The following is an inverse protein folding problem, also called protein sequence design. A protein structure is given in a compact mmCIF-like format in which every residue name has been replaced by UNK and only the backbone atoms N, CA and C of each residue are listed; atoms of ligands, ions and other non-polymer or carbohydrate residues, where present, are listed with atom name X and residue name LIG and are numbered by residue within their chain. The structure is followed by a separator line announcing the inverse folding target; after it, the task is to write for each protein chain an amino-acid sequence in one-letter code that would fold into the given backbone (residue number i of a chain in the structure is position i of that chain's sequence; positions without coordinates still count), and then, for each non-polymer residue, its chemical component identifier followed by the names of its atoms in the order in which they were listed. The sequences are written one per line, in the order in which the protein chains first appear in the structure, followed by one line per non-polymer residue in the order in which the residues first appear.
data_IF_993902740128
#
_entry.id   IF_993902740128
#
_cell.length_a   1.000
_cell.length_b   1.000
_cell.length_c   1.000
_cell.angle_alpha   90.00
_cell.angle_beta   90.00
_cell.angle_gamma   90.00
#
_symmetry.space_group_name_H-M   'P 1'
#
loop_
_entity.id
_entity.type
_entity.pdbx_description
1 polymer ?
#
# COMPACT_ATOMS: atom_id res chain seq x y z
N UNK A 1 -2.35 6.95 -63.49
CA UNK A 1 -3.23 7.05 -62.18
C UNK A 1 -3.52 5.63 -61.54
N UNK A 2 -4.23 4.99 -62.21
CA UNK A 2 -3.95 3.46 -61.56
C UNK A 2 -3.27 3.00 -60.68
N UNK A 3 -2.27 2.78 -61.22
CA UNK A 3 -1.06 2.44 -60.77
C UNK A 3 -0.49 2.95 -59.45
N UNK A 4 -0.59 4.29 -59.67
CA UNK A 4 -0.39 5.00 -58.06
C UNK A 4 -1.67 4.87 -57.20
N UNK A 5 -2.88 4.65 -57.51
CA UNK A 5 -4.03 4.16 -56.67
C UNK A 5 -3.45 2.93 -55.76
N UNK A 6 -3.42 1.93 -56.52
CA UNK A 6 -2.54 0.95 -56.71
C UNK A 6 -1.76 0.67 -55.59
N UNK A 7 -0.69 1.23 -55.89
CA UNK A 7 0.41 1.15 -55.07
C UNK A 7 -0.34 2.15 -53.72
N UNK A 8 -0.82 3.13 -53.60
CA UNK A 8 -1.55 3.41 -52.05
C UNK A 8 -2.29 2.67 -51.23
N UNK A 9 -2.93 1.97 -52.13
CA UNK A 9 -4.00 1.16 -51.58
C UNK A 9 -3.16 -0.10 -50.59
N UNK A 10 -2.76 -0.75 -51.85
CA UNK A 10 -1.64 -1.77 -51.34
C UNK A 10 -0.55 -1.40 -50.00
N UNK A 11 -0.22 0.02 -50.08
CA UNK A 11 0.09 0.77 -48.37
C UNK A 11 -0.76 0.72 -46.95
N UNK A 12 -1.72 1.44 -47.81
CA UNK A 12 -2.76 1.43 -46.41
C UNK A 12 -3.17 0.12 -45.78
N UNK A 13 -3.38 -1.16 -47.08
CA UNK A 13 -4.18 -2.42 -46.68
C UNK A 13 -2.57 -2.96 -45.71
N UNK A 14 -1.43 -2.51 -45.94
CA UNK A 14 -0.44 -3.02 -44.63
C UNK A 14 -0.29 -2.18 -43.57
N UNK A 15 -0.42 -0.98 -44.00
CA UNK A 15 -0.68 -0.48 -42.22
C UNK A 15 -1.35 -0.77 -41.60
N UNK A 16 -3.05 -0.93 -41.86
CA UNK A 16 -4.26 -1.61 -41.04
C UNK A 16 -3.75 -2.80 -40.92
N UNK A 17 -3.49 -3.82 -41.51
CA UNK A 17 -2.79 -4.73 -40.60
C UNK A 17 -1.66 -4.71 -39.96
N UNK A 18 -0.84 -4.49 -39.56
CA UNK A 18 0.45 -3.96 -38.66
C UNK A 18 -0.49 -3.05 -37.64
N UNK A 19 -1.44 -1.98 -37.79
CA UNK A 19 -1.85 -1.46 -36.94
C UNK A 19 -2.91 -2.56 -36.01
N UNK A 20 -3.47 -3.36 -36.84
CA UNK A 20 -4.60 -4.20 -36.39
C UNK A 20 -3.75 -5.32 -35.49
N UNK A 21 -2.60 -5.61 -35.91
CA UNK A 21 -1.55 -6.65 -35.19
C UNK A 21 -0.67 -6.04 -33.78
N UNK A 22 -0.74 -4.75 -34.22
CA UNK A 22 -0.33 -3.98 -32.57
C UNK A 22 -1.46 -3.99 -32.05
N UNK A 23 -2.41 -3.87 -31.72
CA UNK A 23 -3.70 -3.48 -30.97
C UNK A 23 -3.75 -4.60 -30.64
N UNK A 24 -4.05 -5.64 -31.41
CA UNK A 24 -4.16 -7.53 -30.49
C UNK A 24 -2.96 -7.76 -30.06
N UNK A 25 -1.91 -7.38 -30.12
CA UNK A 25 -0.62 -7.75 -29.22
C UNK A 25 -0.77 -6.63 -28.07
N UNK A 26 -1.17 -5.62 -27.89
CA UNK A 26 -1.45 -4.13 -26.97
C UNK A 26 -2.53 -5.20 -26.15
N UNK A 27 -3.98 -5.74 -26.56
CA UNK A 27 -4.87 -6.42 -26.22
C UNK A 27 -4.65 -7.64 -25.37
N UNK A 28 -3.43 -8.18 -26.07
CA UNK A 28 -3.31 -9.55 -25.16
C UNK A 28 -1.76 -9.34 -24.57
N UNK A 29 -1.24 -7.97 -24.31
CA UNK A 29 -0.42 -7.85 -22.91
C UNK A 29 -1.08 -6.84 -21.63
N UNK A 30 -1.92 -6.16 -22.35
CA UNK A 30 -3.29 -5.51 -21.19
C UNK A 30 -3.87 -6.77 -20.32
N UNK A 31 -4.65 -7.72 -21.71
CA UNK A 31 -5.12 -9.64 -20.74
C UNK A 31 -4.40 -9.86 -20.29
N UNK A 32 -2.84 -10.16 -20.47
CA UNK A 32 -2.09 -10.54 -19.74
C UNK A 32 -1.20 -10.05 -18.30
N UNK A 33 -1.67 -8.49 -18.46
CA UNK A 33 -1.83 -7.63 -17.33
C UNK A 33 -2.62 -7.62 -16.30
N UNK A 34 -4.11 -7.50 -17.17
CA UNK A 34 -5.24 -8.16 -16.34
C UNK A 34 -5.53 -9.27 -15.25
N UNK A 35 -4.95 -10.39 -16.45
CA UNK A 35 -5.05 -11.77 -16.01
C UNK A 35 -3.51 -12.11 -14.87
N UNK A 36 -2.70 -11.48 -15.15
CA UNK A 36 -1.95 -11.69 -14.09
C UNK A 36 -2.07 -11.28 -12.94
N UNK A 37 -2.91 -9.99 -13.11
CA UNK A 37 -3.47 -8.84 -11.80
C UNK A 37 -4.66 -10.06 -10.83
N UNK A 38 -4.89 -11.49 -11.92
CA UNK A 38 -6.13 -12.09 -11.74
C UNK A 38 -5.54 -13.82 -11.18
N UNK A 39 -4.17 -13.85 -11.64
CA UNK A 39 -3.84 -15.29 -12.13
C UNK A 39 -2.55 -15.35 -11.17
N UNK A 40 -1.52 -15.13 -10.57
CA UNK A 40 -0.70 -15.43 -9.87
C UNK A 40 -0.35 -15.27 -8.58
N UNK A 41 -1.35 -14.37 -7.41
CA UNK A 41 -0.53 -14.36 -6.15
C UNK A 41 -1.43 -15.72 -5.17
N UNK A 42 -0.96 -16.79 -5.63
CA UNK A 42 -0.90 -17.98 -4.46
C UNK A 42 0.05 -17.29 -3.59
N UNK A 43 0.67 -15.76 -3.25
CA UNK A 43 1.26 -15.12 -2.55
C UNK A 43 0.06 -14.67 -1.49
N UNK A 44 0.58 -14.50 -0.23
CA UNK A 44 -0.41 -13.71 0.94
C UNK A 44 -0.77 -12.46 0.52
N UNK A 45 -1.90 -12.53 0.67
CA UNK A 45 -2.95 -11.32 0.41
C UNK A 45 -1.93 -10.23 0.61
N UNK A 46 -1.80 -8.79 -0.05
CA UNK A 46 -0.75 -8.11 0.02
C UNK A 46 -1.18 -7.37 1.34
N UNK A 47 0.30 -7.94 2.54
CA UNK A 47 0.37 -8.11 3.67
C UNK A 47 0.77 -6.39 3.92
N UNK A 48 0.19 -5.27 4.12
CA UNK A 48 0.33 -3.72 4.50
C UNK A 48 1.22 -3.93 6.03
N UNK A 49 2.55 -3.95 6.22
CA UNK A 49 2.58 -3.70 7.27
C UNK A 49 3.39 -2.33 7.70
N UNK A 50 2.73 -1.55 8.62
CA UNK A 50 2.89 -0.10 9.09
C UNK A 50 3.35 -0.41 10.29
N UNK A 51 4.68 0.35 10.21
CA UNK A 51 5.65 0.45 11.73
C UNK A 51 5.51 1.94 11.92
N UNK A 52 5.33 1.86 13.08
CA UNK A 52 5.20 3.21 14.22
C UNK A 52 6.24 3.61 15.19
N UNK A 53 6.90 4.18 15.33
CA UNK A 53 7.68 4.81 16.39
C UNK A 53 7.23 5.98 16.69
N UNK A 54 7.04 5.88 18.27
CA UNK A 54 7.35 7.44 19.11
C UNK A 54 8.38 7.84 19.40
N UNK A 55 8.83 9.23 18.62
CA UNK A 55 10.29 9.67 18.65
C UNK A 55 10.11 9.63 19.97
N UNK A 56 9.43 10.68 21.23
CA UNK A 56 9.79 10.65 22.31
C UNK A 56 8.87 10.29 23.64
N UNK A 57 8.84 8.90 24.11
CA UNK A 57 7.85 8.85 24.82
C UNK A 57 7.55 9.30 26.16
N UNK A 58 8.89 10.25 26.64
CA UNK A 58 9.03 10.14 27.72
C UNK A 58 8.12 11.61 28.11
N UNK A 59 8.48 12.63 26.90
CA UNK A 59 7.76 14.10 26.71
C UNK A 59 6.28 14.21 26.84
N UNK A 60 6.25 12.59 25.55
CA UNK A 60 4.71 12.58 25.36
C UNK A 60 4.11 12.11 27.07
N UNK A 61 4.63 11.22 27.65
CA UNK A 61 3.66 10.90 28.60
C UNK A 61 3.83 12.14 29.38
N UNK A 62 4.83 12.79 29.53
CA UNK A 62 4.28 13.99 30.34
C UNK A 62 3.86 15.19 30.00
N UNK A 63 3.91 15.31 28.90
CA UNK A 63 2.12 16.05 28.42
C UNK A 63 0.91 15.53 28.43
N UNK A 64 0.51 14.55 28.10
CA UNK A 64 -0.28 14.17 27.95
C UNK A 64 -1.32 13.87 29.29
N UNK A 65 -0.43 13.75 30.28
CA UNK A 65 -0.69 12.16 31.51
C UNK A 65 -0.29 12.97 32.63
N UNK A 66 -1.05 13.24 33.74
CA UNK A 66 -0.31 13.23 35.27
C UNK A 66 0.17 12.14 35.68
N UNK A 67 -0.69 11.23 35.44
CA UNK A 67 0.63 9.46 36.04
C UNK A 67 1.94 9.79 35.06
N UNK A 68 1.61 9.68 34.15
CA UNK A 68 2.42 9.90 33.16
C UNK A 68 4.07 11.07 33.55
N UNK A 69 3.47 11.88 33.96
CA UNK A 69 4.85 12.54 34.44
C UNK A 69 5.24 12.32 35.88
N UNK A 70 5.00 11.74 36.82
CA UNK A 70 4.92 11.34 37.91
C UNK A 70 6.08 9.87 37.53
N UNK A 71 5.44 9.54 36.77
CA UNK A 71 6.18 8.22 36.57
C UNK A 71 7.31 8.20 35.60
N UNK A 72 7.37 9.38 34.66
CA UNK A 72 8.39 9.09 34.10
C UNK A 72 9.60 9.65 34.41
N UNK A 73 9.33 10.12 35.36
CA UNK A 73 10.83 11.11 36.44
C UNK A 73 12.03 9.81 37.58
N UNK A 74 10.75 8.61 37.94
CA UNK A 74 10.99 7.87 38.79
C UNK A 74 11.32 6.39 37.89
N UNK A 75 10.32 6.22 36.88
CA UNK A 75 10.43 5.25 36.20
C UNK A 75 10.64 5.33 34.80
N UNK A 76 11.20 5.45 34.05
CA UNK A 76 11.00 6.25 32.21
C UNK A 76 11.11 4.61 31.54
N UNK A 77 11.67 3.90 32.19
CA UNK A 77 11.54 2.42 30.97
C UNK A 77 9.87 2.07 31.38
N UNK A 78 9.22 1.79 32.38
CA UNK A 78 7.74 1.39 32.77
C UNK A 78 6.68 2.40 32.21
N UNK A 79 7.69 3.94 32.02
CA UNK A 79 6.55 5.37 31.04
C UNK A 79 6.70 5.11 29.78
N UNK A 80 7.75 4.54 29.32
CA UNK A 80 7.75 4.40 27.77
C UNK A 80 7.02 3.54 27.32
N UNK A 81 6.99 2.00 27.88
CA UNK A 81 6.34 1.01 28.16
C UNK A 81 4.59 1.31 27.93
N UNK A 82 4.45 1.59 28.54
CA UNK A 82 2.96 2.50 28.98
C UNK A 82 2.63 3.25 27.70
N UNK A 83 3.39 4.16 27.28
CA UNK A 83 2.84 5.04 26.22
C UNK A 83 2.85 4.46 25.10
N UNK A 84 3.68 2.93 24.68
CA UNK A 84 3.37 2.73 23.43
C UNK A 84 1.78 1.29 23.51
N UNK A 85 1.86 1.57 24.73
CA UNK A 85 0.37 0.62 24.45
C UNK A 85 -0.41 1.66 24.92
N UNK A 86 -0.63 2.59 25.34
CA UNK A 86 -1.86 3.35 25.27
C UNK A 86 -1.85 3.93 23.96
N UNK A 87 -0.77 4.45 23.16
CA UNK A 87 -0.51 5.19 21.40
C UNK A 87 -1.90 3.33 20.68
N UNK A 88 -0.88 2.34 20.95
CA UNK A 88 -1.65 1.18 20.53
C UNK A 88 -3.36 1.11 20.67
N UNK A 89 -3.79 1.08 21.92
CA UNK A 89 -4.99 1.30 21.71
C UNK A 89 -5.79 2.12 21.89
N UNK A 90 -5.33 3.68 21.65
CA UNK A 90 -5.90 4.22 21.15
C UNK A 90 -5.85 4.52 19.32
N UNK A 91 -4.82 3.84 18.86
CA UNK A 91 -5.33 3.23 16.98
C UNK A 91 -6.13 2.32 16.92
N UNK A 92 -6.12 1.60 17.88
CA UNK A 92 -7.06 -0.13 17.93
C UNK A 92 -8.37 0.80 17.86
N UNK A 93 -8.74 1.85 18.54
CA UNK A 93 -10.62 2.10 18.81
C UNK A 93 -10.37 3.06 17.57
N UNK A 94 -9.28 3.91 16.98
CA UNK A 94 -9.75 4.53 15.83
C UNK A 94 -9.86 3.97 14.73
N UNK A 95 -9.08 2.38 14.82
CA UNK A 95 -9.36 1.88 13.57
C UNK A 95 -10.93 1.08 14.02
N UNK A 96 -11.25 0.37 14.64
CA UNK A 96 -12.71 0.16 15.23
C UNK A 96 -13.55 0.53 14.65
N UNK A 97 -13.36 2.14 15.07
CA UNK A 97 -14.13 3.12 14.71
C UNK A 97 -14.75 3.09 12.96
N UNK A 98 -13.68 2.77 12.09
CA UNK A 98 -13.61 2.38 10.86
C UNK A 98 -14.04 1.42 10.51
N UNK A 99 -14.45 0.18 11.07
CA UNK A 99 -14.61 -0.86 10.45
C UNK A 99 -13.29 -1.69 10.11
N UNK A 100 -12.20 -0.70 10.36
CA UNK A 100 -11.13 -1.71 9.80
C UNK A 100 -10.56 -2.82 10.58
N UNK A 101 -10.57 -3.98 9.92
CA UNK A 101 -9.63 -4.89 11.02
C UNK A 101 -8.61 -5.09 10.62
N UNK A 102 -7.55 -5.05 11.48
CA UNK A 102 -6.16 -4.84 12.05
C UNK A 102 -5.81 -5.89 12.86
N UNK A 103 -4.53 -6.83 12.84
CA UNK A 103 -3.93 -6.90 13.86
C UNK A 103 -2.65 -6.41 14.08
N UNK A 104 -2.47 -5.63 15.56
CA UNK A 104 -1.63 -5.04 15.84
C UNK A 104 -1.07 -5.96 17.08
N UNK A 105 1.00 -5.69 16.97
CA UNK A 105 1.67 -5.95 17.22
C UNK A 105 2.84 -4.88 17.73
N UNK A 106 3.10 -5.46 19.11
CA UNK A 106 4.24 -4.31 19.74
C UNK A 106 5.85 -4.97 19.45
N UNK A 107 6.54 -5.08 18.91
CA UNK A 107 8.08 -5.57 18.69
C UNK A 107 9.00 -4.34 19.60
N UNK A 108 9.51 -4.62 20.65
CA UNK A 108 10.63 -4.31 21.72
C UNK A 108 12.01 -4.42 20.73
N UNK A 109 12.46 -3.34 20.29
CA UNK A 109 13.72 -3.05 20.05
C UNK A 109 14.60 -2.51 20.71
#
# INVERSE_FOLDING_TARGET
MIIALSFLSLVLLVASALLLWQLMEQRNMVRHMLENEDTSDTGPEPELVLTLRVLDPIALAKRESKAGRMLADRLPVMTRKMVYQEVMKELERELDARDIAVEMHMEYR
#
